data_IF_988781789350
#
_entry.id   IF_988781789350
#
_cell.length_a   1.000
_cell.length_b   1.000
_cell.length_c   1.000
_cell.angle_alpha   90.00
_cell.angle_beta   90.00
_cell.angle_gamma   90.00
#
_symmetry.space_group_name_H-M   'P 1'
#
loop_
_entity.id
_entity.type
_entity.pdbx_description
1 polymer ?
#
# COMPACT_ATOMS: atom_id res chain seq x y z
N UNK A 1 -6.14 -13.05 22.30
CA UNK A 1 -6.07 -13.69 21.17
C UNK A 1 -5.43 -13.14 20.69
N UNK A 2 -4.59 -13.75 19.79
CA UNK A 2 -3.78 -13.81 18.92
C UNK A 2 -3.89 -13.29 17.54
N UNK A 3 -3.75 -12.11 17.39
CA UNK A 3 -3.72 -11.47 15.62
C UNK A 3 -2.85 -13.06 14.31
N UNK A 4 -3.55 -13.57 13.89
CA UNK A 4 -2.74 -14.39 13.43
C UNK A 4 -3.07 -14.10 11.83
N UNK A 5 -1.60 -13.91 11.72
CA UNK A 5 -1.23 -13.90 10.28
C UNK A 5 -2.34 -13.28 8.87
N UNK A 6 -3.05 -11.97 8.92
CA UNK A 6 -4.21 -11.85 8.37
C UNK A 6 -4.33 -11.01 7.29
N UNK A 7 -5.00 -11.44 6.08
CA UNK A 7 -4.97 -10.71 5.12
C UNK A 7 -5.74 -10.01 5.39
N UNK A 8 -5.39 -8.79 5.20
CA UNK A 8 -6.33 -7.82 5.37
C UNK A 8 -7.67 -7.48 5.09
N UNK A 9 -8.59 -6.49 5.83
CA UNK A 9 -9.98 -6.67 5.40
C UNK A 9 -10.49 -6.74 4.18
N UNK A 10 -9.61 -5.61 3.43
CA UNK A 10 -9.92 -5.31 1.91
C UNK A 10 -9.74 -6.52 1.11
N UNK A 11 -8.52 -7.05 1.52
CA UNK A 11 -7.96 -8.38 0.55
C UNK A 11 -9.22 -9.38 0.81
N UNK A 12 -10.10 -9.61 1.80
CA UNK A 12 -10.74 -10.35 1.95
C UNK A 12 -12.15 -10.20 1.54
N UNK A 13 -12.31 -9.04 1.25
CA UNK A 13 -13.51 -8.59 0.86
C UNK A 13 -13.83 -8.42 -0.69
N UNK A 14 -12.43 -8.31 -1.02
CA UNK A 14 -12.07 -8.42 -2.30
C UNK A 14 -12.13 -10.15 -3.00
N UNK A 15 -11.41 -10.46 -2.79
CA UNK A 15 -11.64 -12.35 -2.49
C UNK A 15 -13.08 -12.84 -2.68
N UNK A 16 -13.76 -12.41 -1.57
CA UNK A 16 -15.40 -13.03 -1.91
C UNK A 16 -16.00 -12.38 -3.07
N UNK A 17 -15.78 -11.29 -3.50
CA UNK A 17 -16.16 -10.33 -4.63
C UNK A 17 -15.97 -11.07 -5.54
N UNK A 18 -14.69 -11.66 -6.00
CA UNK A 18 -14.37 -12.48 -6.93
C UNK A 18 -14.94 -13.81 -7.12
N UNK A 19 -15.33 -14.43 -6.07
CA UNK A 19 -15.96 -15.58 -6.09
C UNK A 19 -17.01 -15.59 -6.23
N UNK A 20 -18.17 -14.37 -6.17
CA UNK A 20 -19.43 -13.78 -6.52
C UNK A 20 -19.72 -13.30 -7.88
N UNK A 21 -18.47 -13.14 -8.72
CA UNK A 21 -18.80 -12.19 -9.64
C UNK A 21 -19.75 -11.53 -10.24
N UNK A 22 -20.55 -12.43 -10.49
CA UNK A 22 -22.02 -12.32 -11.27
C UNK A 22 -23.26 -11.60 -10.50
N UNK A 23 -23.50 -11.58 -9.14
CA UNK A 23 -23.84 -11.07 -7.99
C UNK A 23 -23.66 -11.26 -6.30
N UNK A 24 -23.77 -10.03 -6.05
CA UNK A 24 -23.22 -9.99 -4.46
C UNK A 24 -24.09 -8.80 -3.59
N UNK A 25 -24.25 -9.14 -2.25
CA UNK A 25 -24.74 -8.24 -1.80
C UNK A 25 -23.76 -7.90 -0.90
N UNK A 26 -23.88 -6.46 0.13
CA UNK A 26 -23.20 -6.32 1.29
C UNK A 26 -23.17 -7.42 2.48
N UNK A 27 -24.28 -8.01 2.51
CA UNK A 27 -25.01 -8.77 3.65
C UNK A 27 -23.83 -10.34 3.36
N UNK A 28 -24.16 -10.66 1.84
CA UNK A 28 -23.41 -11.79 1.39
C UNK A 28 -21.56 -11.55 1.78
N UNK A 29 -21.36 -10.90 1.58
CA UNK A 29 -19.72 -10.40 1.96
C UNK A 29 -19.03 -10.37 3.46
N UNK A 30 -20.56 -9.86 4.05
CA UNK A 30 -20.43 -9.31 5.39
C UNK A 30 -20.06 -11.05 6.50
N UNK A 31 -21.23 -12.00 5.90
CA UNK A 31 -21.08 -13.63 5.99
C UNK A 31 -19.95 -13.89 6.02
N UNK A 32 -19.41 -13.80 4.56
CA UNK A 32 -17.65 -14.64 3.62
C UNK A 32 -16.68 -13.91 4.66
N UNK A 33 -16.56 -13.03 4.85
CA UNK A 33 -15.36 -12.43 5.37
C UNK A 33 -15.07 -11.48 6.93
N UNK A 34 -16.57 -11.79 7.79
CA UNK A 34 -16.88 -11.15 8.81
C UNK A 34 -16.57 -9.34 8.62
N UNK A 35 -16.00 -9.11 7.77
CA UNK A 35 -15.73 -7.26 7.67
C UNK A 35 -17.55 -7.01 7.77
N UNK A 36 -17.08 -5.50 9.14
CA UNK A 36 -17.89 -4.71 9.22
C UNK A 36 -18.75 -4.11 7.65
N UNK A 37 -20.38 -4.36 8.06
CA UNK A 37 -20.76 -3.78 6.72
C UNK A 37 -20.25 -1.87 6.29
N UNK A 38 -20.12 -1.40 7.51
CA UNK A 38 -19.60 -0.18 6.91
C UNK A 38 -18.21 -0.15 6.46
N UNK A 39 -17.35 -0.82 6.81
CA UNK A 39 -16.28 -1.07 5.72
C UNK A 39 -16.70 -1.79 4.34
N UNK A 40 -17.37 -2.90 4.21
CA UNK A 40 -17.59 -3.25 3.03
C UNK A 40 -18.19 -2.14 2.31
N UNK A 41 -19.24 -1.32 2.96
CA UNK A 41 -20.30 -0.42 2.02
C UNK A 41 -18.92 0.87 1.34
N UNK A 42 -17.94 0.82 1.97
CA UNK A 42 -16.93 1.85 1.96
C UNK A 42 -16.60 1.67 1.08
N UNK A 43 -15.45 0.47 0.90
CA UNK A 43 -15.03 -0.04 -0.05
C UNK A 43 -15.67 -0.57 -1.37
N UNK A 44 -17.20 -1.03 -1.33
CA UNK A 44 -17.93 -0.91 -2.40
C UNK A 44 -18.19 -0.18 -3.40
N UNK A 45 -18.42 1.31 -2.22
CA UNK A 45 -18.74 2.26 -2.98
C UNK A 45 -17.31 2.76 -4.18
N UNK A 46 -16.32 3.00 -3.09
CA UNK A 46 -15.05 3.46 -3.93
C UNK A 46 -14.59 2.68 -5.07
N UNK A 47 -15.03 1.40 -5.31
CA UNK A 47 -14.62 0.36 -6.38
C UNK A 47 -16.17 0.48 -7.61
N UNK A 48 -16.87 1.00 -6.93
CA UNK A 48 -18.27 1.39 -8.06
C UNK A 48 -17.75 2.97 -8.55
N UNK A 49 -17.60 4.08 -7.88
CA UNK A 49 -16.75 5.09 -8.47
C UNK A 49 -15.23 4.46 -9.38
N UNK A 50 -14.30 4.09 -8.99
CA UNK A 50 -13.15 3.12 -9.71
C UNK A 50 -13.44 2.43 -10.85
N UNK A 51 -15.19 2.47 -11.26
CA UNK A 51 -15.51 1.41 -12.07
C UNK A 51 -15.23 -0.29 -12.15
N UNK A 52 -14.89 -0.93 -11.09
CA UNK A 52 -14.97 -2.01 -10.67
C UNK A 52 -15.57 -2.83 -10.42
N UNK A 53 -16.40 -2.46 -9.79
CA UNK A 53 -18.19 -3.41 -9.46
C UNK A 53 -19.55 -2.00 -10.09
N UNK A 54 -20.16 -2.46 -10.38
CA UNK A 54 -21.39 -1.93 -10.55
C UNK A 54 -22.64 -2.69 -9.93
N UNK A 55 -23.61 -1.53 -9.74
CA UNK A 55 -25.28 -2.18 -9.15
C UNK A 55 -25.77 -2.44 -9.90
N UNK A 56 -26.72 -3.70 -9.87
CA UNK A 56 -27.60 -4.55 -11.07
C UNK A 56 -28.52 -4.27 -10.63
N UNK A 57 -28.73 -3.72 -9.51
CA UNK A 57 -30.73 -3.43 -9.14
C UNK A 57 -30.97 -2.09 -8.91
N UNK A 58 -31.91 -1.62 -9.78
CA UNK A 58 -32.53 -0.27 -8.84
C UNK A 58 -33.81 -0.79 -7.22
N UNK A 59 -33.32 -0.05 -6.55
CA UNK A 59 -34.13 -0.37 -5.02
C UNK A 59 -35.32 0.36 -4.98
N UNK A 60 -36.54 -0.10 -4.77
CA UNK A 60 -37.84 0.54 -4.94
C UNK A 60 -38.13 0.11 -3.26
N UNK A 61 -37.44 -0.13 -2.37
CA UNK A 61 -37.61 -0.14 -0.75
C UNK A 61 -36.58 0.32 -0.29
N UNK A 62 -36.39 0.65 1.13
CA UNK A 62 -35.28 1.02 2.10
C UNK A 62 -34.93 -0.55 2.50
N UNK A 63 -35.91 -1.51 2.38
CA UNK A 63 -35.77 -3.28 3.14
C UNK A 63 -35.11 -4.21 1.77
N UNK A 64 -34.83 -3.46 0.78
CA UNK A 64 -34.43 -4.27 -0.53
C UNK A 64 -32.84 -4.09 -0.57
N UNK A 65 -31.94 -4.64 -0.68
CA UNK A 65 -30.84 -4.93 -0.86
C UNK A 65 -29.85 -4.62 -2.27
N UNK A 66 -28.96 -3.64 -1.75
CA UNK A 66 -27.97 -3.68 -2.95
C UNK A 66 -27.46 -4.82 -3.65
N UNK A 67 -27.65 -5.10 -4.51
CA UNK A 67 -26.85 -6.22 -5.73
C UNK A 67 -26.04 -5.83 -6.32
N UNK A 68 -24.49 -6.02 -6.38
CA UNK A 68 -23.69 -5.56 -7.28
C UNK A 68 -22.49 -6.96 -8.44
N UNK A 69 -22.27 -6.72 -9.33
CA UNK A 69 -21.35 -7.10 -9.97
C UNK A 69 -19.96 -7.07 -10.49
N UNK A 70 -19.17 -7.53 -9.98
CA UNK A 70 -17.84 -7.41 -10.96
C UNK A 70 -17.46 -7.32 -12.41
N UNK A 71 -17.44 -6.01 -12.66
CA UNK A 71 -17.05 -5.66 -13.92
C UNK A 71 -15.36 -5.84 -14.57
N UNK A 72 -14.80 -5.56 -13.57
CA UNK A 72 -13.24 -4.95 -14.01
C UNK A 72 -12.49 -6.10 -12.91
N UNK A 73 -11.77 -7.51 -13.11
CA UNK A 73 -11.17 -7.74 -12.09
C UNK A 73 -9.85 -7.62 -12.45
N UNK A 74 -9.05 -7.30 -11.15
CA UNK A 74 -7.40 -6.89 -11.02
C UNK A 74 -6.67 -7.98 -10.68
N UNK A 75 -7.07 -9.53 -10.35
CA UNK A 75 -6.35 -10.00 -10.44
C UNK A 75 -6.47 -10.86 -9.08
N UNK A 76 -5.73 -11.38 -8.52
CA UNK A 76 -5.46 -11.78 -6.77
C UNK A 76 -5.37 -10.62 -5.76
N UNK A 77 -4.76 -9.14 -6.12
CA UNK A 77 -4.55 -7.85 -5.48
C UNK A 77 -6.07 -7.01 -5.47
N UNK A 78 -6.29 -6.75 -4.66
CA UNK A 78 -7.45 -5.98 -4.34
C UNK A 78 -7.00 -4.18 -4.58
N UNK A 79 -8.14 -3.73 -5.54
CA UNK A 79 -7.69 -2.28 -6.07
C UNK A 79 -7.58 -1.48 -4.66
N UNK A 80 -6.50 -0.60 -4.96
CA UNK A 80 -6.13 0.38 -3.58
C UNK A 80 -6.87 1.67 -3.89
N UNK A 81 -8.34 1.66 -3.19
CA UNK A 81 -8.43 2.90 -3.78
C UNK A 81 -8.97 4.10 -2.62
N UNK A 82 -8.96 5.31 -3.25
CA UNK A 82 -9.23 6.45 -2.08
C UNK A 82 -10.81 6.45 -2.53
N UNK A 83 -11.63 7.18 -1.42
CA UNK A 83 -13.24 7.16 -1.33
C UNK A 83 -14.07 7.67 -2.28
N UNK A 84 -12.83 8.45 -3.53
CA UNK A 84 -13.32 8.64 -4.74
C UNK A 84 -12.95 7.80 -5.80
N UNK A 85 -13.00 6.64 -5.42
CA UNK A 85 -12.65 5.30 -6.53
C UNK A 85 -11.18 5.58 -6.80
N UNK A 86 -10.17 6.40 -6.83
CA UNK A 86 -8.86 6.70 -7.35
C UNK A 86 -8.24 5.75 -6.93
N UNK A 87 -6.98 5.35 -7.73
CA UNK A 87 -5.63 5.04 -7.43
C UNK A 87 -5.39 5.77 -6.25
N UNK A 88 -5.02 4.80 -4.87
CA UNK A 88 -4.05 5.45 -3.84
C UNK A 88 -2.56 5.78 -4.45
N UNK A 89 -2.53 7.35 -4.60
CA UNK A 89 -1.12 7.66 -5.45
C UNK A 89 0.17 7.35 -4.54
N UNK A 90 -0.09 7.23 -3.32
CA UNK A 90 1.06 7.20 -2.32
C UNK A 90 1.40 5.63 -2.51
N UNK A 91 0.97 4.19 -2.42
CA UNK A 91 1.24 3.29 -2.57
C UNK A 91 1.76 2.95 -3.56
N UNK A 92 1.21 3.24 -4.80
CA UNK A 92 2.14 2.90 -6.21
C UNK A 92 3.46 3.72 -6.38
N UNK A 93 3.12 4.96 -5.69
CA UNK A 93 4.76 5.27 -5.62
C UNK A 93 5.93 4.67 -4.82
N UNK A 94 5.66 4.54 -3.34
CA UNK A 94 6.50 3.66 -2.84
C UNK A 94 6.60 2.31 -3.27
N UNK A 95 5.67 1.43 -4.03
CA UNK A 95 5.97 -0.02 -4.96
C UNK A 95 7.09 1.15 -6.57
N UNK A 96 7.02 1.74 -7.05
CA UNK A 96 7.18 2.38 -8.05
C UNK A 96 9.33 2.38 -7.69
N UNK A 97 9.52 2.83 -6.44
CA UNK A 97 10.65 3.31 -5.57
C UNK A 97 11.33 2.11 -5.37
N UNK A 98 10.58 1.08 -4.32
CA UNK A 98 10.73 -0.19 -3.83
C UNK A 98 11.44 -1.31 -5.32
N UNK A 99 10.33 -1.70 -5.85
CA UNK A 99 10.61 -2.02 -7.55
C UNK A 99 12.40 -1.90 -7.70
N UNK A 100 12.40 -0.08 -7.64
CA UNK A 100 13.53 0.45 -8.66
C UNK A 100 14.77 0.12 -7.83
N UNK A 101 14.69 0.26 -6.18
CA UNK A 101 15.58 -0.18 -5.84
C UNK A 101 16.45 -1.49 -5.59
N UNK A 102 15.42 -2.67 -5.69
CA UNK A 102 15.82 -3.85 -6.42
C UNK A 102 16.36 -4.08 -7.51
N UNK A 103 15.86 -3.38 -8.55
CA UNK A 103 16.52 -3.41 -10.03
C UNK A 103 18.00 -2.62 -10.11
N UNK A 104 18.27 -1.76 -9.29
CA UNK A 104 19.32 -0.58 -9.61
C UNK A 104 20.53 -1.28 -8.81
N UNK A 105 20.25 -2.07 -7.98
CA UNK A 105 21.37 -3.38 -7.16
C UNK A 105 22.49 -2.43 -6.93
N UNK A 106 22.74 -1.52 -6.90
CA UNK A 106 24.33 -0.72 -6.52
C UNK A 106 23.06 0.23 -5.39
N UNK A 107 24.60 1.36 -5.63
CA UNK A 107 24.41 2.64 -4.58
C UNK A 107 23.52 3.43 -5.06
N UNK A 108 22.70 4.41 -4.76
CA UNK A 108 21.89 5.30 -5.05
C UNK A 108 21.73 6.18 -4.10
N UNK A 109 21.30 7.71 -4.58
CA UNK A 109 20.89 8.98 -3.83
C UNK A 109 19.32 8.99 -4.11
N UNK A 110 18.88 9.56 -2.56
CA UNK A 110 17.15 10.05 -2.90
C UNK A 110 16.95 10.55 -4.39
N UNK A 111 17.54 11.37 -4.82
CA UNK A 111 17.27 11.85 -6.08
C UNK A 111 17.50 11.10 -7.19
N UNK A 112 18.23 10.24 -7.35
CA UNK A 112 18.30 9.45 -8.13
C UNK A 112 17.15 8.07 -8.27
N UNK A 113 16.96 7.32 -7.07
CA UNK A 113 15.67 6.70 -6.99
C UNK A 113 14.02 7.28 -7.43
N UNK A 114 14.52 8.85 -7.15
CA UNK A 114 13.33 9.59 -7.24
C UNK A 114 12.83 9.62 -8.86
N UNK A 115 14.17 9.98 -9.67
CA UNK A 115 13.73 10.23 -10.39
C UNK A 115 13.51 8.76 -12.02
N UNK A 116 14.77 7.41 -11.25
CA UNK A 116 14.55 6.09 -11.76
C UNK A 116 13.16 5.50 -11.32
N UNK A 117 12.36 6.07 -10.71
CA UNK A 117 10.96 5.43 -10.25
C UNK A 117 9.73 6.11 -10.35
N UNK A 118 9.76 7.64 -11.22
CA UNK A 118 9.06 8.45 -11.53
C UNK A 118 8.91 8.03 -13.12
N UNK A 119 7.37 8.44 -13.64
CA UNK A 119 6.76 7.81 -15.28
C UNK A 119 5.84 9.51 -15.30
N UNK A 120 5.92 9.86 -16.28
CA UNK A 120 4.93 10.63 -17.16
C UNK A 120 3.76 11.24 -16.10
N UNK A 121 3.07 10.45 -15.71
CA UNK A 121 1.61 10.38 -15.08
C UNK A 121 1.71 10.37 -13.81
N UNK A 122 3.24 10.11 -13.13
CA UNK A 122 3.64 9.36 -11.80
C UNK A 122 4.55 10.50 -11.50
N UNK A 123 4.88 11.01 -11.08
CA UNK A 123 6.33 12.04 -10.40
C UNK A 123 6.19 11.45 -9.24
N UNK A 124 7.73 11.28 -8.46
CA UNK A 124 7.98 11.10 -7.39
C UNK A 124 8.90 11.82 -6.84
N UNK A 125 8.70 12.93 -5.83
CA UNK A 125 9.25 14.38 -5.78
C UNK A 125 10.13 13.41 -4.47
N UNK A 126 11.68 14.18 -5.06
CA UNK A 126 12.57 13.98 -3.89
C UNK A 126 12.62 13.82 -2.28
N UNK A 127 11.85 14.40 -1.84
CA UNK A 127 11.55 14.98 -0.23
C UNK A 127 10.91 13.23 -0.40
N UNK A 128 9.60 13.15 -0.76
CA UNK A 128 9.09 11.44 -0.75
C UNK A 128 9.92 10.53 -0.54
N UNK A 129 10.95 10.56 -1.55
CA UNK A 129 12.19 9.27 -1.22
C UNK A 129 12.75 9.38 -0.28
N UNK A 130 13.41 10.85 -0.19
CA UNK A 130 13.90 10.65 1.01
C UNK A 130 13.27 10.15 2.44
N UNK A 131 11.90 10.82 2.60
CA UNK A 131 11.49 10.00 3.71
C UNK A 131 11.60 8.70 3.85
N UNK A 132 10.69 8.59 2.56
CA UNK A 132 11.02 6.59 2.69
C UNK A 132 12.31 5.85 2.41
N UNK A 133 13.62 6.06 2.45
CA UNK A 133 14.46 5.65 2.51
C UNK A 133 15.18 6.30 3.92
N UNK A 134 14.78 7.07 4.64
CA UNK A 134 14.71 7.19 5.95
C UNK A 134 13.92 5.94 6.82
N UNK A 135 13.23 6.00 6.29
CA UNK A 135 11.85 4.80 7.49
C UNK A 135 12.99 3.61 7.20
N UNK A 136 12.90 3.27 5.57
CA UNK A 136 13.56 2.22 5.66
C UNK A 136 14.91 1.88 6.28
N UNK A 137 15.54 2.63 6.69
CA UNK A 137 16.89 2.63 7.12
C UNK A 137 16.97 2.27 8.47
N UNK A 138 16.03 2.72 8.86
CA UNK A 138 15.55 2.40 10.53
C UNK A 138 14.95 1.17 10.78
N UNK A 139 14.17 0.67 9.63
CA UNK A 139 13.90 -0.82 9.67
C UNK A 139 14.69 -1.77 9.10
N UNK A 140 15.97 -1.24 8.47
CA UNK A 140 16.93 -2.28 7.98
C UNK A 140 16.64 -2.72 6.83
N UNK A 141 15.93 -2.35 6.18
CA UNK A 141 15.95 -2.74 4.53
C UNK A 141 16.94 -2.13 3.72
N UNK A 142 17.63 -0.72 4.20
CA UNK A 142 18.83 0.16 3.31
C UNK A 142 19.44 0.50 4.18
N UNK A 143 20.79 0.43 3.63
CA UNK A 143 22.12 0.96 4.63
C UNK A 143 22.52 2.20 3.99
N UNK A 144 22.67 3.45 5.06
CA UNK A 144 23.58 4.59 4.16
C UNK A 144 24.85 4.03 3.76
N UNK A 145 25.46 3.92 2.73
CA UNK A 145 26.75 4.01 2.31
C UNK A 145 27.63 5.14 2.08
N UNK A 146 28.84 4.50 2.19
CA UNK A 146 30.23 5.96 2.58
C UNK A 146 29.42 6.62 1.31
N UNK A 147 29.04 8.35 1.91
CA UNK A 147 28.97 8.74 0.95
C UNK A 147 30.80 9.47 0.27
N UNK A 148 30.45 9.73 -1.42
CA UNK A 148 32.00 9.86 -1.94
C UNK A 148 32.20 11.37 -1.38
N UNK A 149 32.88 11.34 -0.79
CA UNK A 149 33.74 12.72 -0.26
C UNK A 149 34.68 13.72 -1.58
N UNK A 150 33.61 14.59 -2.45
CA UNK A 150 34.68 15.75 -3.41
C UNK A 150 34.85 16.67 -2.22
N UNK A 151 35.84 16.85 -1.85
CA UNK A 151 36.58 18.37 -1.75
C UNK A 151 35.66 19.52 -1.62
N UNK A 152 35.21 20.38 -0.87
CA UNK A 152 34.49 21.73 -1.07
C UNK A 152 32.97 21.69 -1.42
N UNK A 153 32.17 20.46 -1.58
CA UNK A 153 30.99 20.14 -1.49
C UNK A 153 30.51 18.99 -0.41
N UNK A 154 29.34 19.74 -0.21
CA UNK A 154 28.32 18.93 0.99
C UNK A 154 28.04 17.36 0.64
N UNK A 155 28.41 16.36 1.38
CA UNK A 155 28.48 15.11 0.37
C UNK A 155 26.56 14.70 0.70
N UNK A 156 26.47 13.83 -0.96
CA UNK A 156 25.11 13.34 -0.77
C UNK A 156 24.92 12.45 -0.52
N UNK A 157 24.06 11.96 0.57
CA UNK A 157 23.65 10.57 1.34
C UNK A 157 23.55 9.54 0.17
N UNK A 158 24.49 8.58 -0.02
CA UNK A 158 24.19 7.33 -0.46
C UNK A 158 23.52 6.53 0.30
N UNK A 159 22.74 5.38 -0.41
CA UNK A 159 22.07 4.69 0.12
C UNK A 159 22.04 3.37 -0.69
N UNK A 160 22.04 1.86 -0.22
CA UNK A 160 22.15 0.64 -0.95
C UNK A 160 21.04 0.00 0.02
N UNK A 161 19.79 -0.97 -1.11
CA UNK A 161 18.95 -1.44 -0.37
C UNK A 161 19.82 -3.31 -0.43
N UNK A 162 19.05 -3.53 0.97
CA UNK A 162 20.00 -4.98 1.15
C UNK A 162 19.01 -6.02 0.52
N UNK A 163 19.65 -6.79 -0.48
CA UNK A 163 18.79 -8.03 -1.46
C UNK A 163 18.35 -9.09 -0.11
N UNK A 164 19.23 -9.23 0.63
CA UNK A 164 18.80 -9.83 2.07
C UNK A 164 17.54 -10.23 2.86
N UNK A 165 17.22 -8.59 2.76
CA UNK A 165 15.85 -8.09 3.72
C UNK A 165 14.35 -8.12 2.15
N UNK A 166 14.86 -8.07 1.15
CA UNK A 166 13.83 -8.47 0.23
C UNK A 166 12.73 -9.41 0.73
N UNK A 167 11.83 -8.64 1.11
CA UNK A 167 10.17 -9.77 1.45
C UNK A 167 9.26 -10.02 0.76
N UNK A 168 9.47 -9.34 -0.36
CA UNK A 168 8.41 -9.53 -1.35
C UNK A 168 8.06 -8.07 -2.56
N UNK A 169 7.02 -8.68 -2.85
CA UNK A 169 6.75 -7.22 -4.32
C UNK A 169 6.00 -6.17 -3.39
N UNK A 170 5.19 -6.43 -2.31
CA UNK A 170 4.38 -5.34 -1.91
C UNK A 170 5.97 -4.25 -0.94
N UNK A 171 5.79 -3.35 -1.38
CA UNK A 171 6.82 -2.15 -0.32
C UNK A 171 6.13 -2.76 0.92
N UNK A 172 7.06 -2.20 2.48
CA UNK A 172 7.17 -1.68 3.41
C UNK A 172 6.07 -0.97 3.38
N UNK A 173 5.15 -0.59 3.97
CA UNK A 173 4.21 0.44 4.73
C UNK A 173 4.79 1.71 5.23
N UNK A 174 5.20 2.65 5.34
CA UNK A 174 5.41 3.61 6.51
C UNK A 174 4.02 4.39 6.69
N UNK A 175 4.18 4.50 8.02
CA UNK A 175 2.92 4.24 8.43
C UNK A 175 3.38 6.22 9.72
N UNK A 176 2.04 6.94 9.68
CA UNK A 176 2.50 8.19 10.29
C UNK A 176 3.13 8.56 11.80
N UNK A 177 2.63 7.35 12.61
CA UNK A 177 3.20 7.58 13.53
C UNK A 177 4.75 6.80 14.08
N UNK A 178 5.81 6.86 12.97
CA UNK A 178 6.97 6.19 12.38
C UNK A 178 6.96 4.39 12.92
N UNK A 179 5.99 3.85 12.14
CA UNK A 179 5.92 2.35 11.87
C UNK A 179 6.16 2.16 10.56
N UNK A 180 6.65 1.08 10.78
CA UNK A 180 6.77 0.21 9.48
C UNK A 180 6.30 -1.16 9.15
N UNK A 181 5.29 -1.47 8.90
CA UNK A 181 4.75 -2.13 8.82
C UNK A 181 5.27 -3.31 7.35
N UNK A 182 5.64 -4.23 7.06
CA UNK A 182 5.90 -5.23 6.09
C UNK A 182 5.00 -6.21 5.64
N UNK A 183 4.26 -5.64 4.47
CA UNK A 183 2.61 -6.58 3.97
C UNK A 183 3.13 -8.05 3.93
N UNK A 184 4.17 -8.30 3.37
CA UNK A 184 4.74 -9.61 2.86
C UNK A 184 5.28 -10.45 3.75
N UNK A 185 5.62 -9.79 5.45
CA UNK A 185 6.56 -10.85 6.14
C UNK A 185 4.79 -10.46 7.01
N UNK A 186 3.55 -9.59 6.83
CA UNK A 186 2.53 -9.24 7.86
C UNK A 186 2.71 -8.76 9.09
N UNK A 187 3.56 -8.28 9.07
CA UNK A 187 4.58 -7.88 10.79
C UNK A 187 4.91 -5.98 11.17
N UNK A 188 4.84 -5.74 11.53
CA UNK A 188 5.42 -4.53 12.20
C UNK A 188 7.08 -4.47 12.19
N UNK A 189 7.66 -3.97 11.53
CA UNK A 189 8.83 -4.46 11.57
C UNK A 189 9.83 -3.59 12.06
N UNK A 190 9.59 -2.58 12.29
CA UNK A 190 9.81 -1.18 13.06
C UNK A 190 8.81 -0.13 13.31
N UNK A 191 9.48 -0.09 14.50
CA UNK A 191 8.16 1.04 15.38
C UNK A 191 9.41 2.44 16.14
N UNK A 192 8.65 3.82 16.29
CA UNK A 192 9.72 4.53 17.27
C UNK A 192 9.28 4.29 18.57
N UNK A 193 9.88 4.14 19.55
CA UNK A 193 9.05 3.99 21.09
C UNK A 193 8.53 5.33 21.47
N UNK A 194 6.99 5.57 21.66
CA UNK A 194 6.92 6.76 21.92
C UNK A 194 7.34 6.60 23.74
N UNK A 195 8.20 8.02 24.21
CA UNK A 195 8.40 7.78 25.63
C UNK A 195 7.43 9.07 25.82
N UNK A 196 6.91 8.09 26.82
CA UNK A 196 5.50 8.87 27.62
C UNK A 196 5.58 9.64 28.82
N UNK A 197 6.66 10.63 28.29
CA UNK A 197 7.59 11.83 28.97
C UNK A 197 7.27 12.97 28.88
N UNK A 198 6.60 13.23 27.07
CA UNK A 198 5.87 14.55 26.41
C UNK A 198 4.57 14.74 26.44
N UNK A 199 3.89 14.84 27.62
CA UNK A 199 2.21 15.35 27.58
C UNK A 199 2.41 16.33 28.66
#
# INVERSE_FOLDING_TARGET
MESSGGRGAHQRIWDAIRARRDDFTPQLIHSDTWATLGAIGHYVNALVLGGYVERINQRTGYAEQQHFRLVKDTGIEYPRLDAKGRPISRDLCTEAMWRTMRIVGGDFSSRELAALASTPDRPVAHSTASLYLGQLVKAGYVVKAKATRVAGKRSTPRYRFLPQRYSGPRPPVVGRNAYVYDPNLDKVVWQEEMNHDDL
#
